data_IF_481098038324
#
_entry.id   IF_481098038324
#
_cell.length_a   1.000
_cell.length_b   1.000
_cell.length_c   1.000
_cell.angle_alpha   90.00
_cell.angle_beta   90.00
_cell.angle_gamma   90.00
#
_symmetry.space_group_name_H-M   'P 1'
#
loop_
_entity.id
_entity.type
_entity.pdbx_description
1 polymer ?
#
# COMPACT_ATOMS: atom_id res chain seq x y z
N UNK A 1 22.04 55.69 35.95
CA UNK A 1 21.92 56.51 34.91
C UNK A 1 21.61 55.96 33.50
N UNK A 2 20.23 56.17 33.05
CA UNK A 2 19.11 56.67 32.68
C UNK A 2 19.59 57.95 31.69
N UNK A 3 18.85 57.32 30.42
CA UNK A 3 18.38 58.11 29.59
C UNK A 3 17.45 57.68 28.06
N UNK A 4 16.50 57.38 27.94
CA UNK A 4 15.68 58.00 28.03
C UNK A 4 15.40 58.66 26.34
N UNK A 5 14.61 57.99 25.56
CA UNK A 5 13.53 58.42 24.72
C UNK A 5 14.06 59.31 23.17
N UNK A 6 12.83 59.37 22.15
CA UNK A 6 11.45 59.26 22.49
C UNK A 6 10.58 58.11 21.32
N UNK A 7 9.48 58.47 21.38
CA UNK A 7 8.51 57.91 20.73
C UNK A 7 8.00 58.94 19.76
N UNK A 8 7.73 58.87 18.81
CA UNK A 8 6.62 59.39 17.62
C UNK A 8 5.30 58.30 17.41
N UNK A 9 4.30 57.97 17.49
CA UNK A 9 3.36 58.08 16.70
C UNK A 9 2.96 58.31 15.14
N UNK A 10 1.99 57.82 14.76
CA UNK A 10 1.03 57.60 13.66
C UNK A 10 0.90 56.39 13.63
N UNK A 11 -0.78 55.78 13.17
CA UNK A 11 -1.78 55.77 13.05
C UNK A 11 -1.82 55.93 11.73
N UNK A 12 -2.68 54.95 11.09
CA UNK A 12 -3.24 54.25 10.34
C UNK A 12 -3.54 52.91 9.32
N UNK A 13 -4.53 52.46 10.29
CA UNK A 13 -5.75 52.31 9.48
C UNK A 13 -6.14 51.13 8.68
N UNK A 14 -6.56 49.84 9.22
CA UNK A 14 -7.24 48.76 8.47
C UNK A 14 -7.27 48.96 7.26
N UNK A 15 -7.31 47.97 6.48
CA UNK A 15 -7.74 47.03 5.52
C UNK A 15 -7.28 45.41 5.57
N UNK A 16 -8.18 44.76 6.82
CA UNK A 16 -7.86 43.12 6.34
C UNK A 16 -9.27 43.27 5.28
N UNK A 17 -8.30 42.65 4.18
CA UNK A 17 -9.21 41.99 2.80
C UNK A 17 -9.89 40.72 3.39
N UNK A 18 -11.34 40.75 3.49
CA UNK A 18 -11.91 39.96 3.70
C UNK A 18 -12.06 39.17 2.56
N UNK A 19 -11.22 37.45 2.59
CA UNK A 19 -11.81 36.56 2.12
C UNK A 19 -13.27 36.61 1.55
N UNK A 20 -13.83 36.47 0.38
CA UNK A 20 -15.43 36.44 0.04
C UNK A 20 -15.37 34.59 0.37
N UNK A 21 -16.24 34.40 0.97
CA UNK A 21 -16.71 32.99 1.29
C UNK A 21 -17.51 32.72 -0.12
N UNK A 22 -16.65 31.11 -0.11
CA UNK A 22 -16.92 30.29 -1.65
C UNK A 22 -18.12 29.75 -2.20
N UNK A 23 -18.34 30.04 -3.10
CA UNK A 23 -19.77 29.78 -3.29
C UNK A 23 -19.88 28.24 -3.57
N UNK A 24 -20.45 27.11 -2.93
CA UNK A 24 -20.50 25.83 -2.88
C UNK A 24 -21.88 26.14 -3.64
N UNK A 25 -22.09 25.51 -4.76
CA UNK A 25 -23.35 24.81 -6.06
C UNK A 25 -23.54 24.01 -5.41
N UNK A 26 -24.65 23.76 -4.68
CA UNK A 26 -25.64 22.26 -4.41
C UNK A 26 -27.00 23.12 -4.94
N UNK A 27 -27.24 22.34 -6.40
CA UNK A 27 -28.12 22.23 -6.98
C UNK A 27 -29.13 23.78 -7.49
N UNK A 28 -28.63 24.45 -8.80
CA UNK A 28 -29.32 25.11 -9.54
C UNK A 28 -30.55 25.87 -9.11
N UNK A 29 -30.88 26.56 -7.13
CA UNK A 29 -32.35 27.10 -7.58
C UNK A 29 -32.25 28.28 -6.92
N UNK A 30 -32.57 29.03 -7.45
CA UNK A 30 -32.58 30.69 -6.53
C UNK A 30 -33.17 30.71 -5.80
N UNK A 31 -32.24 31.43 -4.47
CA UNK A 31 -32.97 31.77 -3.19
C UNK A 31 -34.32 32.70 -3.40
N UNK A 32 -34.03 33.40 -4.65
CA UNK A 32 -35.10 34.23 -4.34
C UNK A 32 -36.76 33.90 -4.94
N UNK A 33 -36.69 31.96 -5.35
CA UNK A 33 -38.21 31.88 -5.49
C UNK A 33 -38.63 31.99 -3.67
N UNK A 34 -38.31 31.51 -2.57
CA UNK A 34 -38.57 31.44 -1.49
C UNK A 34 -39.32 32.78 -1.25
N UNK A 35 -38.27 34.17 -1.78
CA UNK A 35 -38.98 35.24 -1.24
C UNK A 35 -40.63 35.90 -2.07
N UNK A 36 -40.32 35.43 -3.38
CA UNK A 36 -41.39 35.32 -4.29
C UNK A 36 -42.57 34.78 -3.65
N UNK A 37 -42.79 33.39 -2.92
CA UNK A 37 -43.85 32.75 -2.55
C UNK A 37 -44.21 33.56 -1.23
N UNK A 38 -43.57 34.01 -0.32
CA UNK A 38 -44.01 34.85 0.74
C UNK A 38 -44.96 36.09 0.55
N UNK A 39 -44.96 36.66 -0.56
CA UNK A 39 -45.73 38.17 -0.85
C UNK A 39 -47.43 37.45 -1.70
N UNK A 40 -47.34 36.60 -2.09
CA UNK A 40 -48.16 35.91 -2.83
C UNK A 40 -49.19 35.03 -1.91
N UNK A 41 -50.78 36.29 -1.08
CA UNK A 41 -51.61 35.52 -0.08
C UNK A 41 -52.28 35.07 -0.85
N UNK A 42 -52.31 33.71 -1.51
CA UNK A 42 -53.11 33.49 -2.12
C UNK A 42 -53.29 31.79 -2.48
N UNK A 43 -52.26 31.04 -1.52
CA UNK A 43 -52.00 29.63 -1.61
C UNK A 43 -52.52 29.07 -0.56
N UNK A 44 -53.95 27.92 -0.64
CA UNK A 44 -54.45 27.65 -0.06
C UNK A 44 -53.37 26.26 1.05
N UNK A 45 -53.97 26.38 2.29
CA UNK A 45 -52.88 25.73 3.39
C UNK A 45 -52.48 24.33 3.32
N UNK A 46 -53.34 23.83 2.47
CA UNK A 46 -53.45 22.29 2.33
C UNK A 46 -51.93 22.20 1.38
N UNK A 47 -52.07 23.22 0.17
CA UNK A 47 -50.77 22.90 -0.66
C UNK A 47 -49.20 23.08 -0.16
N UNK A 48 -49.57 24.03 0.48
CA UNK A 48 -48.07 24.62 1.50
C UNK A 48 -47.79 23.25 2.29
N UNK A 49 -48.76 22.72 3.12
CA UNK A 49 -48.52 21.66 3.77
C UNK A 49 -47.89 20.27 3.41
N UNK A 50 -48.69 20.17 1.96
CA UNK A 50 -48.16 19.30 0.95
C UNK A 50 -46.71 19.22 0.54
N UNK A 51 -46.68 20.42 -0.45
CA UNK A 51 -45.07 20.96 -0.34
C UNK A 51 -43.83 20.45 0.64
N UNK A 52 -44.31 21.17 1.65
CA UNK A 52 -43.28 21.22 3.27
C UNK A 52 -42.96 19.65 3.06
N UNK A 53 -44.52 18.71 3.41
CA UNK A 53 -44.09 17.17 3.20
C UNK A 53 -43.45 16.23 2.42
N UNK A 54 -43.32 16.82 1.47
CA UNK A 54 -42.71 16.34 0.07
C UNK A 54 -41.06 17.07 0.18
N UNK A 55 -41.28 18.18 0.24
CA UNK A 55 -39.38 18.87 0.70
C UNK A 55 -39.01 18.01 1.87
N UNK A 56 -39.98 17.83 3.16
CA UNK A 56 -38.82 16.80 4.10
C UNK A 56 -38.75 15.30 3.87
N UNK A 57 -39.88 14.96 3.12
CA UNK A 57 -39.69 13.52 2.58
C UNK A 57 -38.08 13.29 1.62
N UNK A 58 -37.77 14.31 1.31
CA UNK A 58 -36.94 14.28 -0.32
C UNK A 58 -35.72 15.03 0.85
N UNK A 59 -35.64 15.87 1.83
CA UNK A 59 -34.73 15.60 2.44
C UNK A 59 -34.41 14.70 3.51
N UNK A 60 -34.95 13.99 3.71
CA UNK A 60 -34.95 12.39 4.39
C UNK A 60 -34.33 11.63 3.35
N UNK A 61 -34.39 11.43 2.56
CA UNK A 61 -34.11 10.76 1.59
C UNK A 61 -33.08 11.19 0.93
N UNK A 62 -32.52 12.40 0.99
CA UNK A 62 -31.12 12.99 0.69
C UNK A 62 -30.10 13.03 1.82
N UNK A 63 -30.91 13.26 2.96
CA UNK A 63 -29.61 12.55 4.21
C UNK A 63 -29.49 11.38 4.02
N UNK A 64 -30.56 10.20 4.07
CA UNK A 64 -30.28 8.87 4.06
C UNK A 64 -28.86 7.96 3.42
N UNK A 65 -28.43 9.33 2.21
CA UNK A 65 -27.02 8.59 1.32
C UNK A 65 -25.75 10.25 2.12
N UNK A 66 -25.78 9.39 3.14
CA UNK A 66 -24.74 9.84 3.91
C UNK A 66 -23.72 8.43 3.57
N UNK A 67 -23.10 8.30 2.37
CA UNK A 67 -22.23 6.90 2.38
C UNK A 67 -21.51 7.28 3.31
N UNK A 68 -21.74 6.00 4.87
CA UNK A 68 -20.42 5.56 5.14
C UNK A 68 -19.07 5.41 4.68
N UNK A 69 -18.05 6.24 4.58
CA UNK A 69 -16.82 6.18 4.07
C UNK A 69 -16.39 4.55 4.31
N UNK A 70 -17.31 3.73 2.71
CA UNK A 70 -16.67 2.49 3.27
C UNK A 70 -15.16 1.82 3.62
N UNK A 71 -14.76 1.48 4.62
CA UNK A 71 -13.06 0.69 4.93
C UNK A 71 -12.97 0.52 3.96
N UNK A 72 -12.10 0.39 3.89
CA UNK A 72 -10.42 0.13 2.95
C UNK A 72 -9.29 -0.64 2.89
N UNK A 73 -8.95 -1.61 2.70
CA UNK A 73 -7.44 -2.05 3.16
C UNK A 73 -6.76 -2.81 1.81
N UNK A 74 -6.76 -1.90 0.23
CA UNK A 74 -6.61 -2.89 -0.62
C UNK A 74 -5.48 -3.98 -0.58
N UNK A 75 -4.20 -3.58 0.45
CA UNK A 75 -3.30 -4.68 -0.26
C UNK A 75 -2.63 -4.27 1.30
N UNK A 76 -1.35 -5.65 1.20
CA UNK A 76 -1.11 -5.85 2.44
C UNK A 76 -0.17 -5.16 3.02
N UNK A 77 0.06 -3.77 2.51
CA UNK A 77 -0.06 -2.26 3.34
C UNK A 77 -0.73 -1.13 3.98
N UNK A 78 -1.83 -1.66 3.07
CA UNK A 78 -3.03 -0.77 3.01
C UNK A 78 -3.00 0.63 1.78
N UNK A 79 -4.06 1.15 1.91
CA UNK A 79 -4.45 2.21 1.36
C UNK A 79 -3.06 3.69 1.05
N UNK A 80 -2.63 4.07 2.05
CA UNK A 80 -1.35 4.35 1.49
C UNK A 80 -0.04 3.97 1.56
N UNK A 81 -0.10 2.48 0.91
CA UNK A 81 1.16 1.54 1.23
C UNK A 81 1.90 1.57 2.41
N UNK A 82 1.50 1.91 3.68
CA UNK A 82 2.19 2.43 4.63
C UNK A 82 2.25 1.92 5.93
N UNK A 83 1.33 0.67 5.71
CA UNK A 83 0.74 -0.07 7.24
C UNK A 83 -0.25 0.66 8.24
N UNK A 84 -0.34 2.07 8.12
CA UNK A 84 -1.01 2.67 9.16
C UNK A 84 -2.11 2.55 9.05
N UNK A 85 -3.22 2.19 9.91
CA UNK A 85 -4.92 2.70 10.09
C UNK A 85 -4.56 3.99 11.07
N UNK A 86 -4.56 5.03 10.24
CA UNK A 86 -4.24 6.74 11.10
C UNK A 86 -5.39 6.84 12.17
N UNK A 87 -6.40 6.55 12.39
CA UNK A 87 -7.38 6.90 13.01
C UNK A 87 -7.98 5.27 13.94
N UNK A 88 -8.52 5.45 14.80
CA UNK A 88 -9.10 4.02 15.61
C UNK A 88 -9.13 3.98 17.32
N UNK A 89 -9.45 2.65 17.67
CA UNK A 89 -9.14 1.92 19.07
C UNK A 89 -8.54 1.43 18.84
N UNK A 90 -7.28 1.19 19.22
CA UNK A 90 -6.61 -0.21 19.04
C UNK A 90 -6.08 -1.27 20.73
N UNK A 91 -6.51 -2.24 20.23
CA UNK A 91 -6.15 -2.89 21.89
C UNK A 91 -4.79 -2.53 22.03
N UNK A 92 -4.48 -2.13 22.87
CA UNK A 92 -3.17 -1.70 23.83
C UNK A 92 -2.63 -2.78 24.44
N UNK A 93 -3.79 -3.44 25.20
CA UNK A 93 -3.22 -5.17 25.96
C UNK A 93 -3.93 -5.83 25.10
N UNK A 94 -3.85 -7.27 24.99
CA UNK A 94 -3.81 -8.11 24.41
C UNK A 94 -3.98 -9.70 25.33
N UNK A 95 -4.85 -10.42 25.27
CA UNK A 95 -4.73 -11.78 25.35
C UNK A 95 -5.55 -12.70 24.35
N UNK A 96 -5.36 -13.91 24.83
CA UNK A 96 -5.98 -14.95 23.89
C UNK A 96 -7.57 -14.69 23.74
N UNK A 97 -8.24 -13.71 24.44
CA UNK A 97 -9.78 -13.42 24.73
C UNK A 97 -9.78 -12.10 24.16
N UNK A 98 -9.30 -11.55 24.01
CA UNK A 98 -9.35 -10.35 22.96
C UNK A 98 -10.06 -10.55 21.43
N UNK A 99 -9.62 -11.28 20.74
CA UNK A 99 -10.42 -11.05 19.45
C UNK A 99 -11.51 -10.99 19.31
N UNK A 100 -12.27 -10.61 18.50
CA UNK A 100 -13.60 -10.43 18.47
C UNK A 100 -14.49 -11.68 17.80
N UNK A 101 -13.66 -12.48 16.69
CA UNK A 101 -14.09 -13.74 16.70
C UNK A 101 -12.71 -14.16 16.21
N UNK A 102 -12.45 -15.38 15.63
CA UNK A 102 -11.67 -16.68 14.98
C UNK A 102 -12.45 -16.81 13.88
N UNK A 103 -11.67 -17.36 12.35
CA UNK A 103 -11.65 -17.74 11.95
C UNK A 103 -10.82 -19.44 11.56
N UNK A 104 -11.22 -20.76 11.77
CA UNK A 104 -10.71 -21.51 11.15
C UNK A 104 -10.39 -21.86 9.82
N UNK A 105 -9.24 -20.84 9.07
CA UNK A 105 -9.31 -20.40 8.02
C UNK A 105 -8.64 -22.41 7.29
N UNK A 106 -9.38 -22.46 6.03
CA UNK A 106 -9.37 -24.05 5.61
C UNK A 106 -7.85 -23.94 5.00
N UNK A 107 -7.34 -25.12 5.31
CA UNK A 107 -5.73 -25.40 5.09
C UNK A 107 -5.19 -24.61 5.24
N UNK A 108 -3.36 -23.93 4.85
CA UNK A 108 -2.54 -23.36 5.31
C UNK A 108 -1.98 -22.18 4.25
N UNK A 109 -2.09 -20.84 4.66
CA UNK A 109 -1.93 -19.24 4.26
C UNK A 109 -1.34 -18.48 5.36
N UNK A 110 -0.14 -17.60 4.51
CA UNK A 110 0.00 -16.73 5.39
C UNK A 110 0.39 -15.07 4.72
N UNK A 111 -0.63 -15.21 4.15
CA UNK A 111 -1.12 -13.92 3.47
C UNK A 111 -1.68 -12.87 4.54
N UNK A 112 -1.70 -11.80 4.54
CA UNK A 112 -2.13 -10.61 5.14
C UNK A 112 -3.23 -10.57 4.62
N UNK A 113 -4.44 -10.50 5.35
CA UNK A 113 -5.60 -10.24 4.70
C UNK A 113 -6.33 -9.12 4.44
N UNK A 114 -6.80 -8.20 3.11
CA UNK A 114 -6.76 -7.32 2.58
C UNK A 114 -8.66 -6.95 2.73
N UNK A 115 -9.19 -5.88 2.97
CA UNK A 115 -10.09 -5.61 2.94
C UNK A 115 -10.95 -4.40 1.94
N UNK A 116 -12.14 -5.22 1.11
CA UNK A 116 -12.81 -4.02 0.82
C UNK A 116 -14.33 -3.54 1.23
N UNK A 117 -14.73 -2.95 2.31
CA UNK A 117 -16.02 -2.51 2.71
C UNK A 117 -15.87 -3.51 3.20
N UNK A 118 -17.55 -4.49 3.12
CA UNK A 118 -17.17 -5.67 4.04
C UNK A 118 -17.22 -7.05 3.67
N UNK A 119 -15.85 -6.64 3.02
CA UNK A 119 -15.44 -8.16 2.48
C UNK A 119 -13.78 -8.30 2.75
N UNK A 120 -13.48 -9.73 3.53
CA UNK A 120 -12.44 -9.78 3.88
C UNK A 120 -11.72 -10.83 3.03
N UNK A 121 -10.40 -10.50 2.48
CA UNK A 121 -10.34 -11.58 1.25
C UNK A 121 -8.65 -12.20 1.67
N UNK A 122 -8.66 -13.27 1.70
CA UNK A 122 -7.11 -13.86 1.95
C UNK A 122 -6.51 -14.84 0.46
N UNK A 123 -5.92 -15.52 0.73
CA UNK A 123 -5.10 -16.94 0.53
C UNK A 123 -4.94 -18.16 1.43
N UNK A 124 -5.11 -19.05 0.61
CA UNK A 124 -4.89 -19.90 1.40
C UNK A 124 -4.57 -21.53 0.42
N UNK A 125 -4.02 -22.28 0.73
CA UNK A 125 -3.76 -23.97 0.63
C UNK A 125 -4.93 -24.62 0.76
N UNK A 126 -6.29 -24.53 0.35
CA UNK A 126 -6.80 -25.42 0.61
C UNK A 126 -7.19 -26.62 -0.27
N UNK A 127 -7.47 -27.67 0.90
CA UNK A 127 -7.71 -29.19 -0.03
C UNK A 127 -6.55 -29.67 -1.07
N UNK A 128 -5.36 -29.38 -0.71
CA UNK A 128 -4.26 -29.36 -1.87
C UNK A 128 -4.45 -28.56 -3.33
N UNK A 129 -4.97 -27.17 -2.70
CA UNK A 129 -5.32 -26.05 -3.73
C UNK A 129 -4.80 -24.98 -3.74
N UNK A 130 -4.52 -24.35 -4.54
CA UNK A 130 -4.05 -22.32 -4.18
C UNK A 130 -6.04 -22.02 -4.45
N UNK A 131 -6.27 -21.52 -3.53
CA UNK A 131 -7.56 -21.13 -3.30
C UNK A 131 -7.60 -19.80 -2.68
N UNK A 132 -8.80 -18.55 -3.21
CA UNK A 132 -9.01 -17.24 -2.98
C UNK A 132 -10.10 -17.62 -1.67
N UNK A 133 -9.95 -17.13 -0.81
CA UNK A 133 -11.30 -16.77 0.53
C UNK A 133 -11.84 -15.53 0.53
N UNK A 134 -13.34 -14.88 0.31
CA UNK A 134 -13.42 -14.06 1.20
C UNK A 134 -14.55 -14.41 2.22
N UNK A 135 -14.45 -13.83 3.28
CA UNK A 135 -15.01 -13.40 4.70
C UNK A 135 -15.73 -12.37 5.27
N UNK A 136 -16.94 -12.46 5.74
CA UNK A 136 -17.63 -11.27 6.24
C UNK A 136 -16.75 -10.90 7.62
N UNK A 137 -16.80 -9.37 7.82
CA UNK A 137 -16.34 -8.89 9.65
C UNK A 137 -17.05 -9.83 10.60
N UNK A 138 -18.32 -10.51 10.25
CA UNK A 138 -18.67 -11.68 11.69
C UNK A 138 -17.71 -13.05 11.53
N UNK A 139 -16.97 -12.92 10.17
CA UNK A 139 -16.04 -14.64 9.97
C UNK A 139 -16.70 -15.61 9.81
N UNK A 140 -17.42 -15.32 8.68
CA UNK A 140 -18.56 -16.14 8.12
C UNK A 140 -17.54 -15.96 6.71
N UNK A 141 -17.74 -17.39 6.38
CA UNK A 141 -16.69 -17.77 4.89
C UNK A 141 -18.36 -17.17 4.26
N UNK A 142 -18.19 -16.46 2.75
CA UNK A 142 -18.82 -15.75 2.06
C UNK A 142 -18.76 -16.76 0.61
N UNK A 143 -17.73 -17.09 0.09
CA UNK A 143 -17.10 -17.89 -0.63
C UNK A 143 -15.68 -18.33 -0.74
N UNK A 144 -15.18 -19.36 -1.51
CA UNK A 144 -13.70 -19.82 -1.39
C UNK A 144 -14.30 -20.55 -3.00
N UNK A 145 -12.41 -20.09 -3.41
CA UNK A 145 -12.53 -20.16 -5.30
C UNK A 145 -11.25 -20.63 -5.14
N UNK A 146 -11.09 -21.91 -5.65
CA UNK A 146 -10.02 -23.02 -5.97
C UNK A 146 -9.38 -22.42 -7.21
N UNK A 147 -8.24 -22.79 -7.73
CA UNK A 147 -7.53 -21.79 -8.75
C UNK A 147 -6.27 -22.98 -9.53
N UNK A 148 -6.13 -24.54 -8.81
CA UNK A 148 -5.62 -25.36 -9.32
C UNK A 148 -4.91 -25.89 -8.03
N UNK A 149 -4.34 -26.73 -8.67
CA UNK A 149 -3.17 -27.45 -7.62
C UNK A 149 -2.12 -26.42 -6.52
N UNK A 150 -1.78 -26.84 -5.49
CA UNK A 150 -1.07 -25.92 -4.81
C UNK A 150 0.36 -26.41 -5.18
N UNK A 151 1.30 -25.46 -5.12
CA UNK A 151 2.73 -26.08 -4.74
C UNK A 151 2.95 -25.74 -2.97
N UNK A 152 2.96 -26.69 -1.97
CA UNK A 152 3.29 -26.34 -0.65
C UNK A 152 4.40 -25.53 -0.26
N UNK A 153 4.31 -24.94 1.10
CA UNK A 153 5.70 -24.33 1.36
C UNK A 153 6.93 -25.35 1.93
N UNK A 154 7.96 -25.05 1.20
CA UNK A 154 9.87 -25.79 1.45
C UNK A 154 10.06 -26.31 3.14
N UNK A 155 9.13 -25.10 4.29
CA UNK A 155 9.35 -25.64 5.19
C UNK A 155 8.35 -24.92 6.03
N UNK A 156 8.54 -25.50 7.39
CA UNK A 156 7.58 -25.06 8.36
C UNK A 156 6.58 -23.82 8.60
N UNK A 157 7.70 -22.55 8.62
CA UNK A 157 7.08 -21.28 8.49
C UNK A 157 7.17 -20.97 7.48
N UNK A 158 6.43 -21.27 6.11
CA UNK A 158 6.13 -21.15 4.86
C UNK A 158 4.61 -21.59 4.46
N UNK A 159 4.20 -21.18 2.94
CA UNK A 159 3.17 -21.71 2.84
C UNK A 159 3.27 -21.73 1.42
N UNK A 160 2.25 -22.48 0.48
CA UNK A 160 2.05 -21.94 -1.02
C UNK A 160 1.55 -20.45 -1.12
N UNK A 161 0.59 -20.24 -0.05
CA UNK A 161 -0.26 -18.98 -0.14
C UNK A 161 0.18 -18.04 0.65
N UNK A 162 1.59 -17.33 0.59
CA UNK A 162 2.06 -16.29 1.01
C UNK A 162 2.03 -15.22 0.57
N UNK A 163 2.00 -14.61 -0.76
CA UNK A 163 1.36 -13.84 -1.40
C UNK A 163 -0.05 -12.72 -1.23
N UNK A 164 -0.27 -11.60 -0.75
CA UNK A 164 -1.36 -11.51 0.02
C UNK A 164 -2.22 -10.95 -1.43
N UNK A 165 -3.56 -11.28 -1.23
CA UNK A 165 -4.46 -10.31 -2.53
C UNK A 165 -4.00 -9.54 -2.53
N UNK A 166 -4.52 -8.24 -3.58
CA UNK A 166 -4.90 -6.99 -3.46
C UNK A 166 -6.10 -6.76 -4.11
N UNK A 167 -6.78 -5.53 -3.95
CA UNK A 167 -7.84 -4.71 -4.93
C UNK A 167 -7.94 -3.66 -5.21
N UNK A 168 -9.17 -3.10 -6.17
CA UNK A 168 -9.42 -1.53 -6.39
C UNK A 168 -10.67 -2.11 -6.17
N UNK A 169 -11.87 -2.81 -5.48
CA UNK A 169 -13.26 -3.00 -5.67
C UNK A 169 -13.48 -3.48 -6.66
N UNK A 170 -12.65 -2.91 -7.95
CA UNK A 170 -13.24 -4.00 -9.38
C UNK A 170 -12.81 -5.25 -9.32
N UNK A 171 -12.23 -5.58 -8.68
CA UNK A 171 -11.53 -7.34 -8.97
C UNK A 171 -10.93 -7.13 -7.37
N UNK A 172 -10.13 -9.15 -7.22
CA UNK A 172 -9.47 -9.25 -6.75
C UNK A 172 -8.21 -9.93 -7.16
N UNK A 173 -7.02 -9.47 -6.97
CA UNK A 173 -6.33 -10.52 -8.14
C UNK A 173 -5.27 -11.00 -6.68
N UNK A 174 -4.68 -11.90 -7.31
CA UNK A 174 -3.98 -13.08 -6.61
C UNK A 174 -2.71 -13.43 -7.12
N UNK A 175 -1.97 -14.04 -6.05
CA UNK A 175 -0.53 -14.58 -6.66
C UNK A 175 -0.39 -15.81 -5.80
N UNK A 176 0.59 -17.13 -6.73
CA UNK A 176 0.92 -18.16 -5.58
C UNK A 176 1.83 -18.58 -5.75
N UNK A 177 2.63 -19.49 -4.98
CA UNK A 177 3.83 -20.04 -5.88
C UNK A 177 3.91 -21.50 -6.86
N UNK A 178 2.68 -21.96 -6.84
CA UNK A 178 2.60 -22.48 -7.99
C UNK A 178 2.57 -21.89 -9.51
N UNK A 179 2.83 -20.22 -9.29
CA UNK A 179 3.17 -19.23 -10.52
C UNK A 179 1.30 -19.11 -11.05
N UNK A 180 -0.18 -19.67 -10.45
CA UNK A 180 -1.05 -19.14 -10.56
C UNK A 180 -1.17 -18.14 -10.34
N UNK A 181 -1.22 -16.80 -11.24
CA UNK A 181 -1.85 -15.28 -11.40
C UNK A 181 -3.40 -15.15 -11.75
N UNK A 182 -3.84 -14.34 -11.24
CA UNK A 182 -5.32 -14.51 -11.32
C UNK A 182 -6.07 -13.42 -10.99
N UNK A 183 -7.06 -12.87 -11.50
CA UNK A 183 -8.22 -11.95 -11.30
C UNK A 183 -9.44 -12.71 -10.69
N UNK A 184 -10.32 -11.97 -10.02
CA UNK A 184 -11.04 -12.76 -9.72
C UNK A 184 -12.69 -11.47 -9.35
N UNK A 185 -13.83 -11.91 -9.69
CA UNK A 185 -15.05 -10.73 -9.32
C UNK A 185 -15.02 -10.50 -7.81
N UNK A 186 -16.25 -9.72 -7.78
CA UNK A 186 -15.85 -9.71 -6.28
C UNK A 186 -16.80 -10.88 -5.20
N UNK A 187 -17.33 -11.29 -6.36
CA UNK A 187 -18.42 -12.81 -6.01
C UNK A 187 -17.20 -14.11 -5.88
N UNK A 188 -16.31 -13.97 -6.41
CA UNK A 188 -15.82 -14.90 -6.68
C UNK A 188 -15.17 -15.96 -7.97
N UNK A 189 -16.25 -15.40 -8.74
CA UNK A 189 -15.97 -15.67 -9.90
C UNK A 189 -14.22 -15.06 -10.70
N UNK A 190 -13.68 -16.41 -11.43
CA UNK A 190 -12.81 -15.89 -12.11
C UNK A 190 -12.71 -15.37 -13.22
N UNK A 191 -12.36 -13.83 -13.25
CA UNK A 191 -12.28 -12.65 -14.39
C UNK A 191 -11.13 -13.62 -15.50
N UNK A 192 -9.92 -13.98 -15.01
CA UNK A 192 -8.98 -14.40 -15.89
C UNK A 192 -7.73 -15.34 -14.46
N UNK A 193 -7.19 -16.44 -15.47
CA UNK A 193 -5.90 -17.02 -14.53
C UNK A 193 -5.13 -17.14 -16.04
N UNK A 194 -4.01 -17.36 -15.18
CA UNK A 194 -2.72 -17.59 -16.00
C UNK A 194 -1.56 -18.01 -15.13
N UNK A 195 -0.61 -18.52 -15.67
CA UNK A 195 0.55 -19.39 -15.26
C UNK A 195 1.80 -18.06 -15.15
N UNK A 196 2.44 -17.74 -14.28
CA UNK A 196 3.67 -16.69 -14.54
C UNK A 196 5.22 -17.64 -15.04
N UNK A 197 5.04 -18.98 -14.40
CA UNK A 197 6.02 -19.49 -14.63
C UNK A 197 6.44 -20.43 -15.82
N UNK A 198 5.18 -20.91 -16.15
CA UNK A 198 4.94 -21.20 -17.72
C UNK A 198 5.22 -19.85 -19.04
N UNK A 199 4.68 -19.42 -18.45
CA UNK A 199 4.97 -18.01 -19.18
C UNK A 199 6.24 -17.41 -19.30
N UNK A 200 7.05 -17.14 -18.21
CA UNK A 200 8.53 -16.45 -18.07
C UNK A 200 9.48 -16.98 -17.71
N UNK A 201 9.42 -18.56 -17.01
CA UNK A 201 10.37 -19.44 -16.92
C UNK A 201 10.24 -19.60 -14.82
N UNK A 202 10.24 -20.60 -14.75
CA UNK A 202 10.62 -20.97 -13.23
C UNK A 202 11.00 -20.34 -12.20
N UNK A 203 10.72 -19.98 -11.19
CA UNK A 203 11.47 -19.27 -9.97
C UNK A 203 12.13 -20.70 -9.28
N UNK A 204 13.83 -20.28 -9.26
CA UNK A 204 14.69 -20.78 -8.59
C UNK A 204 15.28 -20.49 -7.03
N UNK A 205 14.08 -19.46 -6.78
CA UNK A 205 14.56 -18.57 -5.81
C UNK A 205 14.83 -19.98 -4.17
N UNK A 206 15.84 -19.44 -3.38
CA UNK A 206 16.20 -20.85 -2.59
C UNK A 206 15.01 -20.87 -1.48
N UNK A 207 14.43 -19.98 -1.43
CA UNK A 207 13.17 -19.58 -0.52
C UNK A 207 11.87 -19.54 -0.89
N UNK A 208 10.33 -19.92 -0.23
CA UNK A 208 9.62 -19.55 -0.60
C UNK A 208 9.02 -18.61 -1.61
N UNK A 209 7.97 -18.19 -1.97
CA UNK A 209 7.52 -16.85 -2.72
C UNK A 209 6.69 -16.03 -1.71
N UNK A 210 6.77 -14.52 -1.91
CA UNK A 210 6.06 -13.80 -1.16
C UNK A 210 6.19 -12.06 -1.36
N UNK A 211 6.47 -12.04 -2.19
CA UNK A 211 5.80 -11.10 -3.57
C UNK A 211 4.54 -10.74 -3.63
N UNK A 212 3.73 -9.70 -3.21
CA UNK A 212 2.61 -10.17 -3.62
C UNK A 212 1.90 -8.82 -4.87
N UNK A 213 1.02 -8.96 -5.68
CA UNK A 213 0.77 -7.73 -6.80
C UNK A 213 0.52 -6.90 -6.25
N UNK A 214 0.74 -5.87 -6.97
CA UNK A 214 0.60 -4.26 -6.33
C UNK A 214 -0.51 -3.70 -8.06
N UNK A 215 -1.30 -2.39 -7.29
CA UNK A 215 -1.78 -2.05 -8.58
C UNK A 215 -1.18 -0.50 -8.53
N UNK A 216 -1.30 -0.63 -10.14
CA UNK A 216 -1.02 1.00 -10.02
C UNK A 216 -2.53 1.59 -10.87
N UNK A 217 -2.57 2.98 -11.10
CA UNK A 217 -3.46 2.89 -11.89
C UNK A 217 -4.38 2.16 -12.88
N UNK A 218 -3.48 1.66 -13.65
CA UNK A 218 -3.75 1.07 -15.47
C UNK A 218 -3.88 -0.27 -15.25
N UNK A 219 -2.84 -0.72 -14.06
CA UNK A 219 -2.45 -2.04 -14.10
C UNK A 219 -2.29 -3.10 -12.97
N UNK A 220 -1.94 -4.12 -13.23
CA UNK A 220 -1.67 -5.03 -12.17
C UNK A 220 -0.56 -5.35 -12.23
N UNK A 221 0.58 -5.28 -11.17
CA UNK A 221 2.29 -5.76 -11.17
C UNK A 221 2.38 -6.43 -10.29
N UNK A 222 3.49 -7.23 -11.18
CA UNK A 222 4.30 -8.24 -10.31
C UNK A 222 5.88 -7.82 -10.35
N UNK A 223 6.45 -8.77 -9.17
CA UNK A 223 8.09 -8.36 -9.78
C UNK A 223 8.42 -9.87 -9.29
N UNK A 224 9.19 -10.42 -10.53
CA UNK A 224 9.93 -11.76 -9.79
C UNK A 224 11.16 -12.01 -9.90
N UNK A 225 12.47 -11.83 -8.82
CA UNK A 225 13.62 -11.26 -8.31
C UNK A 225 14.75 -12.47 -7.96
N UNK A 226 15.20 -13.13 -9.31
CA UNK A 226 15.80 -14.33 -8.94
C UNK A 226 16.94 -14.33 -10.14
N UNK A 227 17.84 -15.29 -10.04
CA UNK A 227 19.03 -15.85 -10.57
C UNK A 227 18.62 -15.41 -12.23
N UNK A 228 19.06 -14.82 -12.97
CA UNK A 228 19.21 -14.99 -14.60
C UNK A 228 18.22 -13.81 -15.15
N UNK A 229 16.86 -14.39 -14.83
CA UNK A 229 15.56 -14.04 -15.41
C UNK A 229 14.68 -13.05 -14.47
N UNK A 230 15.21 -12.13 -13.70
CA UNK A 230 14.39 -11.03 -13.05
C UNK A 230 14.12 -10.14 -14.07
N UNK A 231 12.44 -10.16 -13.51
CA UNK A 231 11.93 -8.94 -14.38
C UNK A 231 10.82 -8.16 -13.43
N UNK A 232 9.77 -7.43 -13.64
CA UNK A 232 8.64 -6.71 -13.30
C UNK A 232 7.92 -6.58 -14.45
N UNK A 233 6.90 -7.07 -14.54
CA UNK A 233 5.76 -6.59 -15.24
C UNK A 233 4.32 -6.24 -15.13
N UNK A 234 3.62 -5.65 -16.09
CA UNK A 234 2.38 -4.91 -16.00
C UNK A 234 1.49 -5.91 -16.74
N UNK A 235 0.67 -6.14 -15.77
CA UNK A 235 -0.81 -7.01 -16.99
C UNK A 235 -1.97 -5.90 -16.62
N UNK A 236 -2.66 -6.19 -18.02
CA UNK A 236 -4.08 -5.63 -18.07
C UNK A 236 -5.24 -6.47 -17.05
N UNK A 237 -5.73 -5.06 -16.20
CA UNK A 237 -6.61 -5.64 -14.99
C UNK A 237 -7.92 -6.40 -16.07
N UNK A 238 -8.29 -6.46 -16.88
CA UNK A 238 -9.55 -7.04 -17.34
C UNK A 238 -8.77 -8.59 -18.23
N UNK A 239 -7.79 -8.73 -18.74
CA UNK A 239 -7.44 -9.75 -19.34
C UNK A 239 -6.07 -10.84 -19.25
N UNK A 240 -5.92 -9.72 -18.22
CA UNK A 240 -4.27 -10.70 -17.85
C UNK A 240 -3.25 -10.52 -18.80
N UNK A 241 -3.72 -9.79 -19.89
CA UNK A 241 -2.71 -9.82 -20.60
C UNK A 241 -1.30 -8.88 -20.15
N UNK A 242 -0.23 -9.47 -20.64
CA UNK A 242 0.91 -8.46 -20.88
C UNK A 242 1.13 -6.89 -21.56
N UNK A 243 0.76 -5.93 -20.77
CA UNK A 243 0.86 -4.87 -21.27
C UNK A 243 2.31 -4.01 -21.35
N UNK A 244 3.39 -4.42 -20.42
CA UNK A 244 4.97 -4.59 -20.34
C UNK A 244 5.45 -5.37 -19.29
N UNK A 245 6.69 -5.56 -20.21
CA UNK A 245 7.79 -6.38 -18.99
C UNK A 245 9.24 -5.84 -19.29
N UNK A 246 10.00 -5.90 -17.94
CA UNK A 246 11.68 -5.17 -17.97
C UNK A 246 12.18 -6.31 -17.49
N UNK A 247 13.39 -6.53 -17.88
CA UNK A 247 14.39 -7.44 -17.33
C UNK A 247 14.91 -6.65 -16.15
N UNK A 248 15.33 -6.94 -14.84
CA UNK A 248 16.38 -6.88 -13.52
C UNK A 248 17.15 -7.34 -13.26
N UNK A 249 17.89 -7.98 -14.38
CA UNK A 249 19.21 -8.71 -14.67
C UNK A 249 20.52 -8.23 -13.98
N UNK A 250 20.71 -7.28 -12.35
CA UNK A 250 21.99 -6.87 -12.07
C UNK A 250 22.83 -8.10 -11.65
N UNK A 251 23.98 -7.57 -11.81
CA UNK A 251 25.05 -8.90 -11.05
C UNK A 251 25.84 -8.68 -10.00
N UNK A 252 25.22 -9.50 -9.28
CA UNK A 252 25.38 -9.82 -7.34
C UNK A 252 25.75 -10.72 -7.25
N UNK A 253 26.65 -10.91 -6.13
CA UNK A 253 26.91 -12.18 -5.70
C UNK A 253 25.44 -13.42 -5.21
N UNK A 254 25.98 -14.44 -4.82
CA UNK A 254 25.00 -15.58 -4.67
C UNK A 254 23.94 -15.11 -3.55
N UNK A 255 22.53 -15.80 -4.34
CA UNK A 255 21.34 -15.21 -3.66
C UNK A 255 21.19 -13.87 -3.83
N UNK A 256 22.17 -12.71 -3.78
CA UNK A 256 21.77 -11.22 -3.85
C UNK A 256 20.67 -11.21 -4.54
N UNK A 257 20.76 -11.48 -5.73
CA UNK A 257 19.43 -11.34 -7.20
C UNK A 257 18.70 -11.89 -6.39
N UNK A 258 18.12 -12.62 -5.57
CA UNK A 258 16.69 -12.70 -5.31
C UNK A 258 16.22 -11.38 -4.57
N UNK A 259 14.82 -11.31 -4.70
CA UNK A 259 14.26 -11.08 -4.06
C UNK A 259 12.72 -11.14 -3.41
N UNK A 260 12.23 -10.91 -2.28
CA UNK A 260 10.94 -11.32 -1.94
C UNK A 260 10.25 -10.21 -1.43
N UNK A 261 10.94 -8.86 -1.71
CA UNK A 261 9.87 -7.75 -1.65
C UNK A 261 8.71 -7.28 -2.82
N UNK A 262 7.60 -6.70 -2.12
CA UNK A 262 6.87 -6.13 -3.02
C UNK A 262 6.95 -4.60 -3.09
N UNK A 263 6.68 -4.46 -4.52
CA UNK A 263 6.94 -3.14 -5.29
C UNK A 263 5.92 -1.90 -4.30
N UNK A 264 5.97 -1.07 -4.53
CA UNK A 264 5.38 0.50 -3.85
C UNK A 264 5.01 1.42 -4.98
N UNK A 265 3.92 1.45 -5.40
CA UNK A 265 4.05 2.58 -5.55
C UNK A 265 3.16 3.42 -5.18
N UNK A 266 4.34 4.61 -5.58
CA UNK A 266 4.10 6.11 -4.78
C UNK A 266 4.57 7.54 -6.34
N UNK A 267 3.97 8.29 -5.79
CA UNK A 267 3.95 10.06 -6.53
C UNK A 267 5.79 10.04 -6.64
N UNK A 268 6.01 10.38 -8.27
CA UNK A 268 7.55 11.11 -8.59
C UNK A 268 6.90 12.22 -9.21
N UNK A 269 7.32 13.16 -8.40
CA UNK A 269 7.03 14.76 -9.24
C UNK A 269 5.72 14.88 -9.70
N UNK A 270 4.64 14.22 -8.84
CA UNK A 270 3.33 14.20 -9.42
C UNK A 270 2.72 13.45 -10.13
N UNK A 271 3.47 12.73 -10.73
CA UNK A 271 2.84 11.31 -11.71
C UNK A 271 3.39 9.82 -10.97
N UNK A 272 2.57 8.61 -11.18
CA UNK A 272 2.91 7.48 -10.93
C UNK A 272 3.56 6.39 -10.95
N UNK A 273 4.68 6.42 -10.11
CA UNK A 273 5.90 5.80 -10.47
C UNK A 273 5.92 4.12 -9.42
N UNK A 274 6.85 3.39 -9.67
CA UNK A 274 6.92 1.95 -8.89
C UNK A 274 8.23 2.22 -8.28
N UNK A 275 8.62 1.94 -7.11
CA UNK A 275 10.21 2.06 -6.40
C UNK A 275 9.95 -0.02 -6.16
N UNK A 276 11.30 -0.17 -6.52
CA UNK A 276 11.49 -1.52 -6.52
C UNK A 276 12.69 -1.17 -5.69
N UNK A 277 12.76 -2.35 -4.71
CA UNK A 277 13.98 -3.04 -3.74
C UNK A 277 14.07 -4.30 -4.31
N UNK A 278 15.68 -4.76 -4.38
CA UNK A 278 15.82 -5.85 -4.71
C UNK A 278 17.27 -6.37 -5.91
N UNK A 279 17.59 -7.39 -5.75
CA UNK A 279 19.20 -7.54 -6.08
C UNK A 279 20.47 -6.29 -5.71
N UNK A 280 20.18 -6.01 -4.68
CA UNK A 280 21.03 -4.41 -4.50
C UNK A 280 21.11 -3.08 -4.75
N UNK A 281 20.01 -3.19 -5.28
CA UNK A 281 19.11 -2.13 -6.38
C UNK A 281 18.11 -1.26 -5.47
N UNK A 282 17.84 -0.15 -5.88
CA UNK A 282 16.45 0.73 -5.22
C UNK A 282 16.28 1.07 -6.46
N UNK A 283 15.67 0.95 -7.32
CA UNK A 283 14.75 2.02 -8.61
C UNK A 283 13.41 2.41 -8.49
N UNK A 284 13.23 3.64 -9.60
CA UNK A 284 11.95 3.93 -9.72
C UNK A 284 11.92 3.72 -11.46
N UNK A 285 10.20 3.26 -11.40
CA UNK A 285 9.88 3.04 -12.92
C UNK A 285 8.83 3.79 -13.44
N UNK A 286 8.58 4.04 -14.65
CA UNK A 286 7.36 4.57 -14.56
C UNK A 286 6.38 3.36 -15.12
N UNK A 287 5.21 3.72 -14.03
CA UNK A 287 3.99 2.71 -14.46
C UNK A 287 3.94 2.66 -15.57
N UNK A 288 3.43 3.76 -16.46
CA UNK A 288 2.74 3.33 -17.82
C UNK A 288 3.60 2.04 -18.97
N UNK A 289 5.45 2.82 -18.48
CA UNK A 289 5.76 1.46 -19.66
C UNK A 289 6.65 0.72 -18.83
N UNK A 290 7.01 1.17 -17.71
CA UNK A 290 8.08 0.42 -17.22
C UNK A 290 9.39 0.75 -17.01
N UNK A 291 9.53 1.96 -17.91
CA UNK A 291 10.73 2.35 -18.45
C UNK A 291 11.47 3.08 -16.90
N UNK A 292 12.99 2.64 -16.59
CA UNK A 292 13.58 3.27 -15.95
C UNK A 292 13.91 4.76 -15.86
N UNK A 293 13.30 5.03 -14.76
CA UNK A 293 13.35 6.75 -14.36
C UNK A 293 14.64 7.28 -13.19
N UNK A 294 15.23 6.35 -12.29
CA UNK A 294 16.21 6.03 -11.52
C UNK A 294 17.03 4.96 -10.74
N UNK A 295 17.96 4.78 -10.92
CA UNK A 295 18.22 3.60 -10.42
C UNK A 295 19.45 4.12 -9.26
N UNK A 296 19.29 3.23 -7.93
CA UNK A 296 20.51 3.49 -7.13
C UNK A 296 21.24 2.32 -6.46
N UNK A 297 22.78 1.73 -6.23
CA UNK A 297 23.18 0.60 -6.43
C UNK A 297 23.64 1.38 -5.30
N UNK A 298 25.09 -0.19 -5.08
CA UNK A 298 26.13 -0.28 -4.07
C UNK A 298 26.10 -0.34 -2.92
N UNK A 299 24.92 -1.05 -2.69
CA UNK A 299 24.57 -1.05 -0.92
C UNK A 299 25.73 -2.23 -0.31
N UNK A 300 25.96 -3.02 -0.93
CA UNK A 300 26.78 -4.21 -0.71
C UNK A 300 28.21 -4.21 -1.62
N UNK A 301 29.35 -3.32 -0.93
CA UNK A 301 30.08 -3.10 -1.60
C UNK A 301 31.51 -3.86 -1.25
N UNK A 302 31.65 -4.97 0.05
CA UNK A 302 31.95 -5.85 0.29
C UNK A 302 32.03 -7.26 -0.90
N UNK A 303 30.84 -7.12 -1.52
CA UNK A 303 30.27 -8.69 -2.06
C UNK A 303 30.01 -9.11 -1.45
N UNK A 304 29.48 -9.20 -0.35
CA UNK A 304 29.00 -10.42 0.39
C UNK A 304 27.48 -10.85 0.31
N UNK A 305 27.89 -12.29 0.09
CA UNK A 305 26.64 -13.57 -0.61
C UNK A 305 25.99 -13.81 0.67
N UNK A 306 24.60 -14.13 -0.15
CA UNK A 306 23.44 -14.56 1.07
C UNK A 306 22.86 -13.41 1.54
N UNK A 307 22.97 -12.45 1.23
CA UNK A 307 22.11 -11.09 1.29
C UNK A 307 20.92 -11.02 0.33
N UNK A 308 19.82 -11.69 0.44
CA UNK A 308 19.01 -11.51 -0.58
C UNK A 308 17.84 -10.27 -0.03
N UNK A 309 17.17 -9.36 -0.83
CA UNK A 309 16.60 -8.55 -0.42
C UNK A 309 14.91 -8.89 0.06
N UNK A 310 14.73 -9.37 1.56
CA UNK A 310 13.68 -9.58 2.00
C UNK A 310 12.69 -8.84 2.87
N UNK A 311 12.90 -7.86 3.58
CA UNK A 311 12.20 -6.86 3.99
C UNK A 311 12.03 -5.45 2.66
N UNK A 312 10.29 -5.50 3.16
CA UNK A 312 10.57 -4.67 1.57
C UNK A 312 10.97 -2.83 2.26
N UNK A 313 10.74 -1.99 1.26
CA UNK A 313 11.25 -0.48 1.72
C UNK A 313 9.93 -0.05 2.11
N UNK A 314 10.25 1.19 3.39
CA UNK A 314 9.24 2.07 4.06
C UNK A 314 9.83 3.46 3.28
N UNK A 315 8.26 3.92 2.68
CA UNK A 315 8.52 5.41 2.67
C UNK A 315 8.20 6.86 3.32
N UNK A 316 8.67 7.29 3.78
CA UNK A 316 8.64 8.28 4.65
C UNK A 316 8.77 9.68 3.85
N UNK A 317 8.24 10.70 4.23
CA UNK A 317 8.46 11.59 2.95
C UNK A 317 9.36 11.54 2.01
N UNK A 318 10.25 12.22 1.76
CA UNK A 318 11.29 12.05 0.53
C UNK A 318 12.07 11.05 0.85
N UNK A 319 12.13 9.89 1.49
CA UNK A 319 13.34 8.65 1.92
C UNK A 319 12.35 7.87 1.85
N UNK A 320 13.10 6.81 1.24
CA UNK A 320 12.68 5.28 1.22
C UNK A 320 13.74 4.85 1.97
N UNK A 321 13.48 4.10 2.96
CA UNK A 321 14.21 3.42 4.09
C UNK A 321 14.29 2.00 3.60
N UNK A 322 15.58 0.88 3.57
CA UNK A 322 15.77 -0.01 2.99
C UNK A 322 16.41 -0.95 3.99
N UNK A 323 16.50 -2.18 4.28
CA UNK A 323 17.01 -2.88 4.69
C UNK A 323 17.64 -4.28 4.15
N UNK A 324 19.18 -4.21 4.07
CA UNK A 324 19.92 -5.03 3.86
C UNK A 324 21.02 -5.86 4.52
N UNK A 325 21.45 -7.11 3.85
CA UNK A 325 22.18 -7.96 4.87
C UNK A 325 21.32 -8.76 5.86
N UNK A 326 22.24 -9.26 7.02
CA UNK A 326 21.53 -10.82 7.72
C UNK A 326 21.63 -10.35 8.98
N UNK A 327 20.66 -9.59 9.49
CA UNK A 327 20.59 -8.83 10.88
C UNK A 327 20.11 -10.15 11.86
N UNK A 328 19.35 -11.00 11.32
CA UNK A 328 19.02 -12.76 12.46
C UNK A 328 20.80 -12.51 12.32
N UNK A 329 21.66 -12.90 11.71
CA UNK A 329 23.03 -13.01 11.95
C UNK A 329 24.16 -11.99 12.26
N UNK A 330 23.44 -11.24 12.96
CA UNK A 330 24.35 -9.83 13.55
C UNK A 330 24.99 -8.93 12.43
N UNK A 331 24.49 -8.89 10.67
CA UNK A 331 24.88 -8.20 10.26
C UNK A 331 23.86 -7.20 9.37
N UNK A 332 23.11 -6.27 9.82
CA UNK A 332 22.21 -5.49 9.92
C UNK A 332 22.90 -4.63 9.16
N UNK A 333 22.14 -4.27 7.80
CA UNK A 333 22.45 -2.95 7.23
C UNK A 333 21.35 -2.18 7.10
N UNK A 334 21.02 -1.09 7.58
CA UNK A 334 20.04 0.32 6.88
C UNK A 334 20.32 0.65 6.29
N UNK A 335 19.43 1.82 5.40
CA UNK A 335 20.27 2.83 4.56
C UNK A 335 18.66 3.63 4.26
N UNK A 336 18.90 4.94 4.11
CA UNK A 336 18.25 5.84 3.47
C UNK A 336 18.52 6.24 2.61
N UNK A 337 17.41 6.53 1.61
CA UNK A 337 17.45 6.66 0.00
C UNK A 337 15.96 7.81 -0.03
N UNK A 338 17.52 8.86 -0.72
CA UNK A 338 16.71 9.95 -1.16
C UNK A 338 15.37 9.83 -2.15
N UNK A 339 14.29 9.88 -2.15
CA UNK A 339 13.47 9.50 -3.14
C UNK A 339 13.81 10.97 -4.85
N UNK A 340 13.64 10.99 -5.47
CA UNK A 340 13.54 11.47 -6.86
C UNK A 340 15.17 11.42 -8.04
N UNK A 341 14.93 12.45 -9.18
CA UNK A 341 15.90 12.60 -9.78
C UNK A 341 15.75 12.08 -10.61
N UNK A 342 16.74 11.23 -11.51
CA UNK A 342 16.69 10.62 -13.01
C UNK A 342 18.31 10.04 -13.33
N UNK A 343 18.46 8.82 -13.87
CA UNK A 343 19.54 8.32 -14.52
C UNK A 343 20.32 7.69 -13.14
N UNK A 344 21.03 7.01 -13.54
CA UNK A 344 22.06 6.76 -11.86
C UNK A 344 22.27 7.35 -11.31
N UNK A 345 21.33 7.67 -10.00
CA UNK A 345 21.86 8.10 -8.77
C UNK A 345 22.43 7.87 -7.55
N UNK A 346 23.29 6.74 -7.58
CA UNK A 346 23.95 5.94 -6.76
C UNK A 346 25.04 6.85 -5.92
N UNK A 347 25.15 7.53 -6.33
CA UNK A 347 26.75 8.77 -5.72
C UNK A 347 25.91 9.67 -5.06
N UNK A 348 24.82 10.01 -5.22
CA UNK A 348 23.94 11.35 -5.00
C UNK A 348 22.76 10.57 -3.50
N UNK A 349 22.33 9.75 -3.70
CA UNK A 349 20.66 9.26 -3.51
C UNK A 349 21.12 8.47 -1.97
N UNK A 350 22.23 8.63 -1.64
CA UNK A 350 22.47 7.94 -0.32
C UNK A 350 22.11 8.87 0.48
N UNK A 351 21.41 8.67 1.54
CA UNK A 351 21.60 9.87 2.77
C UNK A 351 22.32 9.35 3.87
N UNK A 352 22.08 8.05 3.98
CA UNK A 352 22.91 7.90 5.45
C UNK A 352 23.15 5.92 5.51
N UNK A 353 23.71 5.69 6.07
CA UNK A 353 24.08 3.89 6.28
C UNK A 353 24.51 3.28 7.52
N UNK A 354 23.87 2.56 8.45
CA UNK A 354 23.84 1.77 9.64
C UNK A 354 24.23 0.11 9.65
N UNK A 355 25.00 0.01 10.51
CA UNK A 355 25.10 -1.27 10.63
C UNK A 355 25.08 -1.92 12.11
N UNK A 356 24.21 -1.18 12.86
CA UNK A 356 23.79 -1.69 14.32
C UNK A 356 22.27 -1.43 14.45
N UNK A 357 21.50 -1.16 13.44
CA UNK A 357 19.98 -1.85 13.12
C UNK A 357 19.91 -2.01 11.56
N UNK A 358 18.40 -2.53 11.89
CA UNK A 358 18.42 -3.29 10.66
C UNK A 358 17.44 -4.89 10.61
N UNK A 359 16.55 -4.81 9.72
CA UNK A 359 15.99 -6.29 9.82
C UNK A 359 16.79 -7.05 8.37
N UNK A 360 16.31 -8.59 8.63
CA UNK A 360 16.34 -9.10 7.54
C UNK A 360 14.83 -9.87 7.17
N UNK A 361 14.01 -9.98 7.57
CA UNK A 361 12.57 -10.80 7.60
C UNK A 361 11.37 -9.01 7.46
N UNK A 362 11.36 -8.91 8.59
CA UNK A 362 10.76 -7.70 9.27
C UNK A 362 10.95 -6.64 7.88
N UNK A 363 9.69 -6.04 7.94
CA UNK A 363 9.30 -5.34 7.11
C UNK A 363 8.54 -3.93 7.62
N UNK A 364 9.56 -2.56 7.59
CA UNK A 364 9.59 -1.91 8.28
C UNK A 364 8.00 -0.88 7.59
N UNK A 365 7.63 0.11 9.11
CA UNK A 365 6.64 0.82 8.76
C UNK A 365 7.09 2.31 9.48
N UNK A 366 6.20 2.93 8.21
CA UNK A 366 6.67 5.08 8.35
C UNK A 366 4.93 5.04 9.10
N UNK A 367 5.21 5.94 10.11
CA UNK A 367 4.26 6.64 10.35
C UNK A 367 4.29 7.96 11.22
N UNK A 368 3.25 8.86 11.18
CA UNK A 368 4.27 10.25 11.80
C UNK A 368 5.11 10.68 12.06
N UNK A 369 6.02 10.83 10.57
CA UNK A 369 7.45 11.64 10.66
C UNK A 369 8.68 10.26 10.47
N UNK A 370 8.02 9.09 11.13
CA UNK A 370 8.90 8.20 11.30
C UNK A 370 8.65 7.04 10.90
N UNK A 371 10.24 6.53 10.67
CA UNK A 371 10.32 4.75 10.58
C UNK A 371 11.02 4.15 11.81
N UNK A 372 9.69 2.74 11.74
CA UNK A 372 9.95 1.88 12.66
C UNK A 372 10.39 0.61 12.54
N UNK A 373 11.72 0.54 12.82
CA UNK A 373 12.39 -1.04 12.49
C UNK A 373 12.24 -1.91 13.26
N UNK A 374 11.54 -3.20 13.52
CA UNK A 374 11.24 -4.00 13.98
C UNK A 374 12.32 -5.14 13.59
N UNK A 375 13.41 -5.68 14.42
CA UNK A 375 14.70 -6.05 14.60
C UNK A 375 14.24 -7.73 14.54
N UNK A 376 14.69 -8.41 13.86
CA UNK A 376 14.53 -10.27 13.47
C UNK A 376 14.63 -10.98 15.09
N UNK A 377 15.19 -9.56 16.23
CA UNK A 377 15.63 -10.22 17.83
C UNK A 377 14.11 -9.62 18.34
N UNK A 378 13.22 -8.96 17.81
CA UNK A 378 12.34 -8.59 18.74
C UNK A 378 12.58 -6.81 19.14
N UNK A 379 13.34 -5.80 19.13
CA UNK A 379 13.81 -5.06 19.38
C UNK A 379 12.99 -4.10 18.21
N UNK A 380 13.12 -2.81 18.48
CA UNK A 380 12.02 -1.75 17.89
C UNK A 380 12.83 -0.37 17.79
N UNK A 381 13.50 0.21 16.67
CA UNK A 381 13.92 1.73 16.56
C UNK A 381 12.63 1.91 16.24
N UNK A 382 13.07 3.36 16.11
CA UNK A 382 12.11 4.61 15.94
C UNK A 382 12.97 5.89 15.29
N UNK A 383 13.31 5.76 14.25
CA UNK A 383 14.71 6.45 13.44
C UNK A 383 13.86 7.53 12.69
N UNK A 384 14.83 8.41 12.77
CA UNK A 384 14.38 10.39 11.61
C UNK A 384 14.54 9.33 10.22
N UNK A 385 14.07 9.43 9.24
CA UNK A 385 14.46 9.07 8.03
C UNK A 385 15.23 9.87 6.84
N UNK A 386 15.59 10.84 7.68
CA UNK A 386 16.30 12.22 6.89
C UNK A 386 18.11 11.95 7.47
N UNK A 387 18.18 11.62 8.82
CA UNK A 387 19.29 11.30 9.19
C UNK A 387 20.13 9.89 9.88
N UNK A 388 18.78 8.89 9.70
CA UNK A 388 18.98 7.82 10.23
C UNK A 388 19.19 7.39 11.71
N UNK A 389 19.02 8.82 12.64
CA UNK A 389 19.19 8.59 14.15
C UNK A 389 18.07 8.01 14.77
N UNK A 390 18.61 7.45 15.69
CA UNK A 390 17.08 6.56 16.58
C UNK A 390 16.81 7.83 17.52
N UNK A 391 15.58 7.74 17.67
CA UNK A 391 14.83 8.59 18.59
C UNK A 391 14.75 8.07 19.94
N UNK A 392 14.44 6.39 19.76
CA UNK A 392 15.01 5.46 20.49
C UNK A 392 14.61 4.08 20.21
N UNK A 393 15.27 3.43 21.17
CA UNK A 393 15.55 1.89 20.51
C UNK A 393 14.97 0.70 21.78
#
# INVERSE_FOLDING_TARGET
MNRKRPLHQNAGSNKLSAMKPARVFICGWDINVFRSMQENRQMPKGIVMKMLAVYLAYALVITSVCFADEFHWPDWRGPDHNRVVSKGHYPVRWDPDSPLWKLDVPGRGYSTPVVWGETIYLTTGADGQDTVLAVDWSGNLLWQTPLGSEVPGRHQNASGSNPSPTTDGSAVFVFFKSGHFAALERDGTVRWQTNLFERFGKDDRFWDFGTSPVLTKDYVVMAQMHDGDSWVAAFDKQTGDVAWKVSRNYQTPRENSQGYTTPVVYSHQGTEALLIWGAEHVTAHHTADGSLIWSCGNFNPDGTAYWPAIASPAICGQVAVVSFGRADRRQPRLHGVKLGGSGDVTETHHLWSRRDAGSFIPTHVAYNDHVYVLGDRGDIHCIDPLTGESLWS
#
